data_IF_945726784047
#
_entry.id   IF_945726784047
#
_cell.length_a   1.000
_cell.length_b   1.000
_cell.length_c   1.000
_cell.angle_alpha   90.00
_cell.angle_beta   90.00
_cell.angle_gamma   90.00
#
_symmetry.space_group_name_H-M   'P 1'
#
loop_
_entity.id
_entity.type
_entity.pdbx_description
1 polymer ?
#
# COMPACT_ATOMS: atom_id res chain seq x y z
N UNK A 1 -9.45 13.62 17.23
CA UNK A 1 -9.88 12.20 17.18
C UNK A 1 -11.33 12.38 16.54
N UNK A 2 -11.00 11.48 15.20
CA UNK A 2 -12.35 11.14 14.55
C UNK A 2 -13.34 9.76 15.19
N UNK A 3 -12.88 8.57 15.24
CA UNK A 3 -12.71 7.44 15.82
C UNK A 3 -12.02 7.34 16.99
N UNK A 4 -12.44 6.90 18.09
CA UNK A 4 -12.03 6.36 19.04
C UNK A 4 -12.26 5.00 19.46
N UNK A 5 -11.67 3.94 19.78
CA UNK A 5 -11.89 2.83 20.50
C UNK A 5 -10.98 2.60 21.87
N UNK A 6 -11.76 2.58 23.12
CA UNK A 6 -10.30 2.96 24.08
C UNK A 6 -11.26 2.10 24.99
N UNK A 7 -10.24 1.15 25.45
CA UNK A 7 -10.19 -0.43 26.48
C UNK A 7 -11.30 -1.11 25.66
N UNK A 8 -11.91 -1.03 24.58
CA UNK A 8 -12.64 -1.70 23.48
C UNK A 8 -12.54 -2.69 22.27
N UNK A 9 -12.65 -4.09 23.17
CA UNK A 9 -11.89 -5.23 21.63
C UNK A 9 -13.15 -6.10 21.58
N UNK A 10 -12.82 -6.48 20.14
CA UNK A 10 -14.19 -7.58 19.71
C UNK A 10 -14.90 -6.42 19.10
N UNK A 11 -14.71 -5.47 18.17
CA UNK A 11 -15.65 -4.83 17.64
C UNK A 11 -15.32 -4.78 15.63
N UNK A 12 -16.61 -4.58 15.59
CA UNK A 12 -16.62 -4.20 14.07
C UNK A 12 -16.81 -2.67 13.57
N UNK A 13 -16.16 -2.48 12.80
CA UNK A 13 -16.19 -0.90 12.63
C UNK A 13 -16.03 -1.35 10.73
N UNK A 14 -17.08 -0.44 10.18
CA UNK A 14 -17.15 -0.83 8.87
C UNK A 14 -17.83 0.40 8.03
N UNK A 15 -17.42 1.05 6.86
CA UNK A 15 -17.65 1.99 6.08
C UNK A 15 -17.71 3.26 6.66
N UNK A 16 -17.38 3.64 7.75
CA UNK A 16 -17.04 5.01 8.26
C UNK A 16 -16.11 5.36 7.77
N UNK A 17 -16.06 7.53 7.68
CA UNK A 17 -15.65 8.24 7.22
C UNK A 17 -15.05 8.88 8.55
N UNK A 18 -13.77 8.97 8.86
CA UNK A 18 -12.76 9.67 9.44
C UNK A 18 -12.00 10.85 8.91
N UNK A 19 -12.21 11.62 8.26
CA UNK A 19 -11.53 12.67 7.86
C UNK A 19 -11.32 13.87 8.46
N UNK A 20 -10.37 15.15 7.58
CA UNK A 20 -10.45 16.00 8.16
C UNK A 20 -10.69 16.32 9.25
N UNK A 21 -9.74 15.49 10.74
CA UNK A 21 -9.36 15.67 11.77
C UNK A 21 -8.69 16.49 12.37
N UNK A 22 -8.85 17.44 13.63
CA UNK A 22 -7.50 18.03 13.86
C UNK A 22 -6.30 17.33 14.62
N UNK A 23 -6.41 16.26 14.66
CA UNK A 23 -5.69 14.95 15.11
C UNK A 23 -6.08 13.56 14.98
N UNK A 24 -6.00 12.50 15.03
CA UNK A 24 -6.37 11.20 14.87
C UNK A 24 -7.35 11.31 14.16
N UNK A 25 -7.53 9.85 12.86
CA UNK A 25 -8.77 9.65 11.82
C UNK A 25 -9.46 8.73 12.88
N UNK A 26 -8.61 7.33 12.77
CA UNK A 26 -8.92 6.16 13.83
C UNK A 26 -8.10 5.73 14.58
N UNK A 27 -8.55 6.13 16.10
CA UNK A 27 -7.17 5.29 17.19
C UNK A 27 -8.47 4.67 18.03
N UNK A 28 -6.51 3.57 18.25
CA UNK A 28 -6.76 2.03 18.87
C UNK A 28 -6.13 2.13 19.77
N UNK A 29 -6.78 2.47 21.21
CA UNK A 29 -6.18 2.42 22.62
C UNK A 29 -6.30 1.43 23.31
N UNK A 30 -5.57 0.24 24.25
CA UNK A 30 -6.00 -0.59 24.81
C UNK A 30 -6.75 -1.64 24.14
N UNK A 31 -7.02 -1.26 23.23
CA UNK A 31 -8.25 -2.10 22.14
C UNK A 31 -7.74 -3.28 20.94
N UNK A 32 -7.81 -4.47 20.97
CA UNK A 32 -7.78 -5.58 20.72
C UNK A 32 -8.50 -6.62 19.97
N UNK A 33 -8.48 -7.29 19.38
CA UNK A 33 -9.29 -8.30 18.40
C UNK A 33 -10.46 -7.16 17.38
N UNK A 34 -10.26 -6.25 16.77
CA UNK A 34 -10.82 -5.11 16.46
C UNK A 34 -11.06 -5.79 15.03
N UNK A 35 -11.87 -5.30 14.25
CA UNK A 35 -12.04 -5.53 12.50
C UNK A 35 -12.57 -4.19 12.11
N UNK A 36 -11.54 -3.56 10.96
CA UNK A 36 -12.22 -2.78 10.55
C UNK A 36 -11.72 -2.50 8.58
N UNK A 37 -13.11 -2.52 8.33
CA UNK A 37 -13.20 -2.71 6.65
C UNK A 37 -13.80 -1.75 6.24
N UNK A 38 -13.15 -1.24 5.24
CA UNK A 38 -13.66 -0.41 4.03
C UNK A 38 -13.87 1.06 4.61
N UNK A 39 -13.00 1.35 5.64
CA UNK A 39 -13.14 2.34 6.19
C UNK A 39 -12.71 3.89 5.32
N UNK A 40 -12.67 5.32 5.09
CA UNK A 40 -11.81 6.03 4.80
C UNK A 40 -11.24 6.84 6.09
N UNK A 41 -9.83 7.32 5.81
CA UNK A 41 -9.14 7.87 7.07
C UNK A 41 -8.55 8.58 6.65
N UNK A 42 -9.06 10.22 6.19
CA UNK A 42 -8.12 11.03 5.08
C UNK A 42 -7.66 12.52 5.57
N UNK A 43 -6.72 12.71 5.93
CA UNK A 43 -6.46 14.90 5.69
C UNK A 43 -6.53 14.91 7.11
N UNK A 44 -6.12 13.80 7.72
CA UNK A 44 -6.16 13.83 9.49
C UNK A 44 -4.84 15.24 9.74
N UNK A 45 -4.62 15.70 11.48
CA UNK A 45 -3.51 16.56 11.37
C UNK A 45 -2.21 15.94 11.92
N UNK A 46 -2.84 14.44 12.52
CA UNK A 46 -1.57 13.26 12.87
C UNK A 46 -1.53 12.38 11.73
N UNK A 47 -2.31 11.28 12.66
CA UNK A 47 -2.47 10.16 11.59
C UNK A 47 -3.54 9.68 11.46
N UNK A 48 -3.92 8.97 10.28
CA UNK A 48 -5.15 8.75 9.19
C UNK A 48 -5.72 7.16 10.23
N UNK A 49 -4.37 6.53 10.71
CA UNK A 49 -5.07 5.68 11.38
C UNK A 49 -3.92 5.55 12.64
N UNK A 50 -4.35 5.61 13.60
CA UNK A 50 -2.95 4.85 14.97
C UNK A 50 -3.67 4.28 15.53
N UNK A 51 -2.58 3.48 16.35
CA UNK A 51 -3.17 2.10 17.17
C UNK A 51 -1.93 2.39 18.30
N UNK A 52 -1.52 2.20 19.61
CA UNK A 52 -1.18 1.85 20.60
C UNK A 52 -0.35 1.10 21.17
N UNK A 53 0.43 0.66 21.91
CA UNK A 53 1.32 -0.71 21.75
C UNK A 53 1.16 -2.13 22.39
N UNK A 54 -0.10 -1.65 22.99
CA UNK A 54 -1.28 -2.35 23.69
C UNK A 54 -2.70 -3.07 22.82
N UNK A 55 -2.66 -2.71 21.78
CA UNK A 55 -4.22 -2.89 20.75
C UNK A 55 -3.38 -3.92 20.14
N UNK A 56 -3.32 -5.57 19.79
CA UNK A 56 -3.15 -6.61 20.14
C UNK A 56 -4.36 -7.14 18.39
N UNK A 57 -4.22 -7.64 17.59
CA UNK A 57 -4.66 -8.44 17.10
C UNK A 57 -5.95 -7.97 16.38
N UNK A 58 -5.67 -6.61 15.51
CA UNK A 58 -6.82 -5.98 14.64
C UNK A 58 -6.05 -6.33 13.38
N UNK A 59 -7.26 -6.75 12.34
CA UNK A 59 -7.22 -6.82 11.77
C UNK A 59 -8.12 -5.55 10.60
N UNK A 60 -6.80 -4.42 9.84
CA UNK A 60 -7.86 -3.60 9.03
C UNK A 60 -7.62 -3.55 7.40
N UNK A 61 -8.91 -3.66 6.74
CA UNK A 61 -9.08 -3.78 5.58
C UNK A 61 -9.65 -2.97 4.74
N UNK A 62 -9.50 -2.70 3.50
CA UNK A 62 -9.86 -1.99 2.38
C UNK A 62 -9.65 -0.01 3.08
N UNK A 63 -8.77 0.29 3.99
CA UNK A 63 -8.47 1.70 4.63
C UNK A 63 -8.00 2.53 3.54
N UNK A 64 -8.69 3.38 3.39
CA UNK A 64 -8.46 5.06 2.18
C UNK A 64 -7.90 5.62 2.34
N UNK A 65 -6.42 6.10 2.32
CA UNK A 65 -5.87 6.81 2.67
C UNK A 65 -5.56 8.05 2.06
N UNK A 66 -5.08 9.31 2.58
CA UNK A 66 -5.40 11.04 1.25
C UNK A 66 -3.89 11.36 0.98
N UNK A 67 -4.07 12.48 -0.09
CA UNK A 67 -3.11 13.07 -0.96
C UNK A 67 -2.61 11.96 -2.62
N UNK A 68 -2.65 10.31 -1.91
CA UNK A 68 -2.88 10.14 -3.22
C UNK A 68 -3.84 8.89 -3.02
N UNK A 69 -5.28 8.70 -3.69
CA UNK A 69 -6.21 7.62 -2.87
C UNK A 69 -5.54 6.36 -2.99
N UNK A 70 -4.81 6.23 -1.62
CA UNK A 70 -3.92 4.61 -1.25
C UNK A 70 -5.49 3.43 -0.43
N UNK A 71 -5.73 2.38 -1.52
CA UNK A 71 -6.29 1.59 -0.53
C UNK A 71 -5.33 0.83 0.06
N UNK A 72 -5.10 0.33 1.14
CA UNK A 72 -4.44 -0.13 2.01
C UNK A 72 -5.12 -1.44 3.19
N UNK A 73 -4.60 -2.66 3.31
CA UNK A 73 -5.13 -3.58 4.23
C UNK A 73 -3.87 -4.19 5.16
N UNK A 74 -3.97 -4.19 6.07
CA UNK A 74 -2.96 -4.71 7.35
C UNK A 74 -3.20 -5.70 8.66
N UNK A 75 -2.14 -5.76 8.85
CA UNK A 75 -2.11 -6.31 10.23
C UNK A 75 -0.72 -5.59 11.13
N UNK A 76 -0.78 -5.76 11.95
CA UNK A 76 0.35 -5.08 12.99
C UNK A 76 0.43 -5.32 14.15
N UNK A 77 1.44 -5.14 15.12
CA UNK A 77 1.53 -5.30 16.53
C UNK A 77 2.12 -4.23 16.86
N UNK A 78 2.23 -3.91 18.57
CA UNK A 78 3.03 -3.46 18.84
C UNK A 78 3.27 -1.80 18.78
N UNK A 79 1.77 -1.59 18.24
CA UNK A 79 1.67 -0.04 17.38
C UNK A 79 2.33 0.11 16.51
N UNK A 80 1.57 1.42 15.60
CA UNK A 80 1.41 1.91 14.50
C UNK A 80 1.14 2.80 14.06
N UNK A 81 1.33 4.09 13.28
CA UNK A 81 1.39 4.85 12.73
C UNK A 81 0.80 4.98 11.82
N UNK A 82 -0.48 5.43 10.76
CA UNK A 82 -0.62 5.11 9.32
C UNK A 82 -0.63 6.85 8.93
N UNK A 83 -0.28 7.54 8.06
CA UNK A 83 -0.86 8.65 7.28
C UNK A 83 -1.07 8.34 5.59
N UNK A 84 -1.47 9.30 5.14
CA UNK A 84 -1.01 9.70 3.84
C UNK A 84 0.05 10.88 3.50
N UNK A 85 0.61 10.96 1.99
CA UNK A 85 1.64 11.57 1.81
C UNK A 85 1.78 12.56 1.12
N UNK A 86 1.16 13.80 2.14
CA UNK A 86 1.54 15.30 0.96
C UNK A 86 1.77 15.46 0.53
N UNK A 87 3.58 15.07 0.24
CA UNK A 87 4.60 15.73 -0.05
C UNK A 87 5.62 14.35 -0.74
N UNK A 88 5.46 13.59 -1.69
CA UNK A 88 5.93 12.27 -2.19
C UNK A 88 7.64 12.85 -2.32
N UNK A 89 8.56 11.82 -1.89
CA UNK A 89 9.72 11.88 -2.65
C UNK A 89 10.02 11.89 -4.04
N UNK A 90 10.79 12.43 -4.54
CA UNK A 90 11.19 11.55 -6.19
C UNK A 90 11.11 10.44 -6.56
N UNK A 91 10.26 10.16 -7.50
CA UNK A 91 10.36 9.06 -7.94
C UNK A 91 12.43 8.59 -8.37
N UNK A 92 12.39 7.50 -8.50
CA UNK A 92 13.73 7.05 -9.00
C UNK A 92 13.60 7.11 -11.03
N UNK A 93 14.21 6.88 -11.55
CA UNK A 93 14.55 7.41 -13.01
C UNK A 93 14.06 5.60 -13.58
N UNK A 94 14.56 4.78 -13.05
CA UNK A 94 14.46 3.50 -13.73
C UNK A 94 13.32 2.78 -12.98
N UNK A 95 12.31 3.49 -12.10
CA UNK A 95 11.56 2.59 -11.49
C UNK A 95 10.22 3.67 -11.21
N UNK A 96 8.87 3.63 -12.05
CA UNK A 96 7.79 4.34 -11.87
C UNK A 96 7.22 3.87 -10.92
N UNK A 97 6.60 4.79 -10.30
CA UNK A 97 5.74 4.68 -9.39
C UNK A 97 4.23 4.77 -9.87
N UNK A 98 3.02 3.62 -9.84
CA UNK A 98 1.71 3.90 -9.50
C UNK A 98 0.90 4.79 -8.65
N UNK A 99 2.22 5.60 -8.34
CA UNK A 99 1.14 7.06 -7.83
C UNK A 99 0.53 6.35 -6.35
N UNK A 100 0.97 5.83 -5.50
CA UNK A 100 0.32 4.59 -4.47
C UNK A 100 1.25 5.58 -3.32
N UNK A 101 1.18 5.77 -2.10
CA UNK A 101 2.00 6.12 -1.31
C UNK A 101 1.18 5.83 0.73
N UNK A 102 2.32 5.51 1.18
CA UNK A 102 1.81 5.05 2.78
C UNK A 102 3.01 5.61 3.64
N UNK A 103 2.95 6.14 4.62
CA UNK A 103 3.69 6.71 6.05
C UNK A 103 3.41 6.07 6.54
N UNK A 104 3.79 5.02 7.33
CA UNK A 104 3.76 4.27 8.26
C UNK A 104 4.92 4.46 9.75
N UNK A 105 4.53 4.75 10.43
CA UNK A 105 5.66 4.94 11.63
C UNK A 105 5.34 3.87 12.74
N UNK A 106 6.49 3.77 13.40
CA UNK A 106 6.27 2.46 14.65
C UNK A 106 6.12 3.52 15.78
N UNK A 107 5.29 3.07 16.69
CA UNK A 107 4.62 3.16 18.00
C UNK A 107 6.07 2.77 18.94
N UNK A 108 6.69 1.75 18.66
CA UNK A 108 7.71 1.33 19.67
C UNK A 108 9.05 0.53 18.88
N UNK A 109 9.88 0.09 19.28
CA UNK A 109 10.80 -0.40 18.88
C UNK A 109 10.64 -2.25 18.75
N UNK A 110 9.18 -2.87 18.82
CA UNK A 110 9.22 -3.79 18.25
C UNK A 110 7.72 -3.60 17.38
N UNK A 111 7.50 -2.81 16.92
CA UNK A 111 6.34 -2.85 16.23
C UNK A 111 6.40 -3.10 14.70
N UNK A 112 5.74 -3.83 14.37
CA UNK A 112 5.78 -4.62 12.75
C UNK A 112 4.59 -4.31 12.00
N UNK A 113 4.61 -4.38 10.61
CA UNK A 113 3.52 -4.18 9.73
C UNK A 113 3.61 -4.69 8.99
N UNK A 114 2.71 -5.81 8.35
CA UNK A 114 2.29 -6.44 7.47
C UNK A 114 1.28 -5.66 6.95
N UNK A 115 1.66 -5.37 5.65
CA UNK A 115 1.14 -4.56 5.12
C UNK A 115 0.74 -4.83 3.45
N UNK A 116 -0.20 -4.94 2.52
CA UNK A 116 -0.75 -4.85 1.34
C UNK A 116 -1.42 -3.25 0.71
N UNK A 117 -0.67 -3.10 -0.41
CA UNK A 117 -1.28 -1.55 -0.99
C UNK A 117 -1.98 -1.75 -2.17
N UNK A 118 -3.45 -1.57 -2.53
CA UNK A 118 -3.98 -1.91 -3.43
C UNK A 118 -3.75 -0.97 -4.71
N UNK A 119 -3.65 -1.45 -5.96
CA UNK A 119 -3.75 -1.08 -7.13
C UNK A 119 -4.87 -1.22 -8.10
N UNK A 120 -5.14 -0.41 -9.42
CA UNK A 120 -6.14 -1.37 -10.06
C UNK A 120 -5.00 -0.70 -11.73
N UNK A 121 -5.92 -1.56 -12.50
CA UNK A 121 -5.36 -1.64 -13.42
C UNK A 121 -4.65 -0.42 -14.45
N UNK A 122 -5.54 0.50 -14.43
CA UNK A 122 -5.38 1.90 -15.04
C UNK A 122 -3.90 2.15 -14.18
N UNK A 123 -3.59 1.83 -12.81
CA UNK A 123 -2.47 2.81 -12.12
C UNK A 123 -1.43 2.06 -12.25
N UNK A 124 -1.22 0.77 -12.98
CA UNK A 124 -0.21 -0.09 -13.94
C UNK A 124 -0.34 0.57 -15.30
N UNK A 125 -0.57 1.62 -16.04
CA UNK A 125 -1.14 1.30 -17.48
C UNK A 125 0.42 1.64 -17.94
N UNK A 126 1.61 2.20 -17.42
CA UNK A 126 2.62 2.56 -17.94
C UNK A 126 3.38 1.31 -17.23
N UNK A 127 3.40 0.91 -15.74
CA UNK A 127 4.48 -0.32 -15.25
C UNK A 127 3.97 -1.29 -15.20
N UNK A 128 4.84 -2.60 -15.36
CA UNK A 128 4.63 -3.95 -15.47
C UNK A 128 4.12 -4.38 -13.84
N UNK A 129 3.30 -4.69 -13.94
CA UNK A 129 2.94 -5.34 -12.36
C UNK A 129 3.63 -6.85 -12.11
N UNK A 130 4.17 -7.24 -12.92
CA UNK A 130 4.92 -8.43 -12.20
C UNK A 130 6.16 -7.97 -11.81
N UNK A 131 6.97 -7.01 -11.96
CA UNK A 131 7.83 -5.95 -11.49
C UNK A 131 7.92 -5.47 -10.23
N UNK A 132 6.44 -5.43 -9.74
CA UNK A 132 5.95 -4.41 -8.80
C UNK A 132 7.02 -5.04 -7.63
N UNK A 133 7.18 -3.86 -6.61
CA UNK A 133 7.65 -4.11 -5.74
C UNK A 133 7.47 -3.22 -4.63
N UNK A 134 7.42 -3.41 -3.01
CA UNK A 134 7.13 -2.50 -2.23
C UNK A 134 8.92 -1.65 -2.24
N UNK A 135 8.95 -0.37 -1.95
CA UNK A 135 10.23 0.61 -1.56
C UNK A 135 9.61 0.94 -0.41
N UNK A 136 10.83 1.33 -0.01
CA UNK A 136 10.83 2.55 1.16
C UNK A 136 12.22 3.61 0.86
N UNK A 137 11.39 4.55 1.41
CA UNK A 137 12.05 5.66 1.17
C UNK A 137 13.34 5.46 2.74
N UNK A 138 14.61 6.01 2.26
CA UNK A 138 15.44 6.14 3.37
C UNK A 138 16.01 7.09 4.15
N UNK A 139 15.15 8.77 3.33
CA UNK A 139 15.60 10.13 3.31
C UNK A 139 16.22 10.51 2.13
N UNK A 140 17.19 9.39 1.38
CA UNK A 140 17.79 10.31 0.10
C UNK A 140 17.67 9.16 -0.97
N UNK A 141 16.94 8.05 -0.77
CA UNK A 141 16.86 7.02 -1.92
C UNK A 141 15.63 6.24 -1.44
N UNK A 142 15.28 5.38 -2.84
CA UNK A 142 13.72 4.28 -2.25
C UNK A 142 15.05 3.27 -2.34
N UNK A 143 14.81 1.75 -1.16
CA UNK A 143 15.24 0.59 -1.55
C UNK A 143 14.23 -0.21 -0.99
N UNK A 144 14.48 -1.41 -1.98
CA UNK A 144 13.35 -2.04 -1.60
C UNK A 144 13.18 -3.09 -0.97
N UNK A 145 11.68 -2.92 -0.29
CA UNK A 145 11.57 -3.69 1.20
C UNK A 145 11.59 -5.54 0.81
N UNK A 146 12.85 -6.04 1.35
CA UNK A 146 13.53 -7.47 1.09
C UNK A 146 11.99 -8.77 1.19
N UNK A 147 11.86 -9.31 0.15
CA UNK A 147 10.96 -10.56 0.00
C UNK A 147 9.12 -9.42 -0.08
N UNK A 148 9.55 -8.28 -0.46
CA UNK A 148 8.18 -7.60 -0.95
C UNK A 148 7.71 -8.54 -2.30
N UNK A 149 6.47 -8.89 -2.96
CA UNK A 149 5.44 -9.11 -3.58
C UNK A 149 4.67 -8.63 -4.16
N UNK A 150 4.20 -8.79 -5.56
CA UNK A 150 2.91 -8.37 -5.88
C UNK A 150 1.83 -9.45 -6.09
N UNK A 151 0.72 -9.65 -5.98
CA UNK A 151 -0.45 -10.25 -6.02
C UNK A 151 -1.00 -9.58 -7.04
N UNK A 152 -0.90 -10.24 -8.72
CA UNK A 152 -1.10 -9.87 -9.48
C UNK A 152 -2.64 -9.95 -9.88
N UNK A 153 -3.17 -11.28 -8.95
CA UNK A 153 -4.69 -11.59 -9.40
C UNK A 153 -5.56 -11.12 -8.57
N UNK A 154 -4.84 -10.16 -7.58
CA UNK A 154 -6.16 -9.35 -6.02
C UNK A 154 -5.73 -8.24 -6.73
N UNK A 155 -4.29 -7.67 -7.69
CA UNK A 155 -3.75 -6.00 -7.48
C UNK A 155 -3.98 -5.57 -6.12
N UNK A 156 -2.55 -6.26 -5.75
CA UNK A 156 -1.96 -5.19 -4.49
C UNK A 156 -0.78 -5.84 -4.93
N UNK A 157 0.32 -5.03 -4.35
CA UNK A 157 1.75 -4.96 -3.69
C UNK A 157 2.01 -5.15 -1.87
N UNK A 158 2.63 -6.31 -1.35
CA UNK A 158 2.60 -6.78 -0.21
C UNK A 158 4.08 -6.88 0.65
N UNK A 159 4.18 -6.35 1.65
CA UNK A 159 5.88 -6.15 2.74
C UNK A 159 5.14 -6.65 4.14
N UNK A 160 6.11 -6.75 4.92
CA UNK A 160 6.63 -7.39 5.91
C UNK A 160 7.47 -6.02 6.35
N UNK A 161 6.81 -5.81 6.90
CA UNK A 161 7.55 -3.93 7.11
C UNK A 161 8.38 -4.01 8.65
N UNK A 162 9.41 -3.98 9.33
CA UNK A 162 9.98 -3.40 10.34
C UNK A 162 11.27 -2.57 10.37
N UNK A 163 10.99 -1.59 9.40
CA UNK A 163 11.98 -0.41 9.44
C UNK A 163 11.41 0.81 8.78
N UNK A 164 10.91 1.52 9.10
CA UNK A 164 9.10 2.57 8.95
C UNK A 164 9.86 3.81 8.14
N UNK A 165 8.70 4.02 7.68
CA UNK A 165 9.17 5.50 6.60
C UNK A 165 7.77 5.49 5.89
N UNK A 166 8.05 6.63 4.84
CA UNK A 166 6.98 6.70 3.35
C UNK A 166 7.65 4.82 2.64
N UNK A 167 6.05 4.50 1.73
CA UNK A 167 6.63 3.45 1.25
C UNK A 167 6.16 3.64 0.08
N UNK A 168 6.10 2.78 -0.93
CA UNK A 168 5.57 3.15 -2.85
C UNK A 168 5.62 1.66 -3.22
N UNK A 169 4.84 1.70 -3.76
CA UNK A 169 5.08 0.37 -5.06
C UNK A 169 5.56 1.20 -6.33
N UNK A 170 6.90 0.16 -6.32
CA UNK A 170 8.07 0.73 -7.72
C UNK A 170 8.01 -0.13 -8.71
N UNK A 171 7.67 -0.09 -9.87
CA UNK A 171 8.26 -1.60 -10.91
C UNK A 171 9.11 -0.51 -11.66
N UNK A 172 9.21 -1.72 -13.22
CA UNK A 172 10.09 -1.19 -14.34
C UNK A 172 8.50 -0.61 -15.71
N UNK A 173 9.11 0.44 -16.34
CA UNK A 173 8.45 0.52 -17.27
C UNK A 173 7.65 -0.78 -17.95
N UNK A 174 6.63 -0.46 -18.72
CA UNK A 174 6.57 -1.02 -19.74
C UNK A 174 7.08 -0.46 -20.94
N UNK A 175 8.43 -1.20 -21.48
CA UNK A 175 8.81 -0.65 -22.98
C UNK A 175 7.79 -0.74 -23.57
N UNK A 176 7.66 0.59 -24.65
CA UNK A 176 6.53 0.75 -25.70
C UNK A 176 7.29 -0.31 -26.60
N UNK A 177 7.17 -1.60 -26.84
CA UNK A 177 7.43 -2.22 -28.65
C UNK A 177 7.42 -1.44 -29.06
N UNK A 178 7.80 -0.78 -29.94
CA UNK A 178 8.18 -0.10 -31.71
C UNK A 178 6.92 -1.01 -32.06
N UNK A 179 6.03 -0.66 -32.53
CA UNK A 179 5.14 -0.98 -33.45
C UNK A 179 6.12 -1.34 -34.93
N UNK A 180 6.19 -2.40 -34.83
CA UNK A 180 7.22 -2.76 -36.26
C UNK A 180 6.23 -2.42 -37.29
N UNK A 181 6.75 -1.11 -37.89
CA UNK A 181 6.68 -0.63 -39.36
C UNK A 181 7.34 -1.53 -40.27
N UNK A 182 6.76 -2.83 -40.48
CA UNK A 182 7.14 -3.69 -40.90
C UNK A 182 6.29 -3.79 -42.22
N UNK A 183 6.52 -2.84 -43.18
CA UNK A 183 6.40 -3.28 -44.68
C UNK A 183 6.22 -4.24 -45.11
N UNK A 184 5.00 -5.27 -45.73
CA UNK A 184 4.77 -6.18 -46.63
C UNK A 184 5.50 -7.68 -46.04
N UNK A 185 4.22 -8.42 -45.96
CA UNK A 185 4.29 -9.57 -46.88
C UNK A 185 4.58 -11.36 -46.33
N UNK A 186 3.92 -11.62 -46.06
CA UNK A 186 3.38 -13.01 -46.26
C UNK A 186 3.47 -14.55 -45.29
N UNK A 187 2.57 -14.80 -44.99
CA UNK A 187 2.14 -16.11 -44.96
C UNK A 187 2.77 -17.34 -45.36
N UNK A 188 3.93 -18.86 -44.60
CA UNK A 188 4.06 -19.54 -44.65
C UNK A 188 3.59 -20.18 -43.45
N UNK A 189 2.07 -20.88 -43.65
CA UNK A 189 1.90 -22.43 -42.94
C UNK A 189 3.19 -23.50 -42.84
N UNK A 190 3.79 -23.64 -42.56
CA UNK A 190 4.12 -25.60 -42.27
C UNK A 190 3.38 -26.21 -41.30
N UNK A 191 2.22 -27.19 -41.79
CA UNK A 191 2.02 -28.18 -40.96
C UNK A 191 2.73 -28.93 -41.33
N UNK A 192 3.56 -30.06 -40.46
CA UNK A 192 4.14 -31.24 -40.16
C UNK A 192 4.98 -31.57 -39.21
N UNK A 193 4.45 -32.82 -38.40
CA UNK A 193 4.80 -33.07 -37.68
C UNK A 193 5.26 -34.17 -36.23
N UNK A 194 4.95 -35.16 -36.27
CA UNK A 194 4.51 -35.84 -34.59
C UNK A 194 3.79 -35.43 -33.51
N UNK A 195 2.60 -36.00 -32.92
CA UNK A 195 2.46 -37.38 -33.15
C UNK A 195 0.48 -37.99 -33.80
#
# INVERSE_FOLDING_TARGET
MGIALISSSNNTLANNTASNNNDDGIYLCSSSNNTLTSNTASNNTDYDFYSDESSHDNVVEDLTIASYPTTISFTYDNGVGIAGVETAPPDPADKPNISKYVNATNVSANSWLLLNVNYEESDVSTVSEYCLKMYRHNGTAWEEVPGSEANTAENYVWANITSFSIFAPLGGSIATIPTATGSGNTIIETSSGYF
#
